data_IF_674404764220
#
_entry.id   IF_674404764220
#
_cell.length_a   1.000
_cell.length_b   1.000
_cell.length_c   1.000
_cell.angle_alpha   90.00
_cell.angle_beta   90.00
_cell.angle_gamma   90.00
#
_symmetry.space_group_name_H-M   'P 1'
#
loop_
_entity.id
_entity.type
_entity.pdbx_description
1 polymer ?
#
# COMPACT_ATOMS: atom_id res chain seq x y z
N UNK A 1 3.79 -43.12 36.53
CA UNK A 1 2.72 -41.76 36.82
C UNK A 1 1.99 -41.77 37.77
N UNK A 2 2.21 -40.70 38.42
CA UNK A 2 1.28 -40.63 39.87
C UNK A 2 -0.28 -40.72 39.84
N UNK A 3 -0.77 -41.42 41.31
CA UNK A 3 -1.84 -41.81 40.86
C UNK A 3 -3.06 -40.31 40.85
N UNK A 4 -2.71 -39.50 40.88
CA UNK A 4 -2.58 -37.92 41.46
C UNK A 4 -3.27 -37.53 39.88
N UNK A 5 -2.19 -37.71 38.86
CA UNK A 5 -2.00 -37.42 37.88
C UNK A 5 -3.34 -38.00 36.44
N UNK A 6 -3.51 -39.17 37.03
CA UNK A 6 -4.79 -39.97 36.57
C UNK A 6 -5.86 -39.78 36.73
N UNK A 7 -6.20 -39.45 38.22
CA UNK A 7 -7.42 -38.66 38.57
C UNK A 7 -7.50 -37.33 38.00
N UNK A 8 -7.04 -36.82 38.07
CA UNK A 8 -7.06 -35.04 37.39
C UNK A 8 -6.87 -35.12 35.81
N UNK A 9 -6.66 -35.99 35.19
CA UNK A 9 -6.88 -36.53 33.76
C UNK A 9 -8.03 -36.88 33.13
N UNK A 10 -8.76 -37.41 34.21
CA UNK A 10 -9.59 -37.99 34.22
C UNK A 10 -11.35 -36.81 34.45
N UNK A 11 -10.75 -36.58 35.09
CA UNK A 11 -12.05 -35.24 35.78
C UNK A 11 -11.91 -33.86 35.16
N UNK A 12 -11.37 -33.83 33.89
CA UNK A 12 -11.42 -33.00 32.92
C UNK A 12 -12.87 -33.51 31.50
N UNK A 13 -12.97 -32.23 31.59
CA UNK A 13 -14.63 -32.76 30.93
C UNK A 13 -14.37 -33.04 29.20
N UNK A 14 -15.56 -34.17 29.01
CA UNK A 14 -14.87 -34.19 27.54
C UNK A 14 -15.27 -32.95 26.31
N UNK A 15 -15.42 -32.55 25.30
CA UNK A 15 -15.41 -31.71 24.25
C UNK A 15 -16.69 -31.77 24.02
N UNK A 16 -17.28 -32.87 23.68
CA UNK A 16 -18.83 -32.54 23.78
C UNK A 16 -19.85 -32.35 25.23
N UNK A 17 -19.17 -32.33 26.31
CA UNK A 17 -19.84 -31.80 27.47
C UNK A 17 -19.13 -30.42 27.49
N UNK A 18 -18.11 -29.85 26.95
CA UNK A 18 -18.03 -28.10 27.03
C UNK A 18 -19.01 -27.52 25.58
N UNK A 19 -19.05 -28.30 24.30
CA UNK A 19 -20.31 -27.63 23.36
C UNK A 19 -21.62 -27.77 23.79
N UNK A 20 -22.06 -28.64 24.86
CA UNK A 20 -23.20 -28.38 25.31
C UNK A 20 -23.34 -27.45 25.96
N UNK A 21 -22.64 -27.06 26.65
CA UNK A 21 -22.68 -25.29 27.07
C UNK A 21 -22.44 -24.09 26.47
N UNK A 22 -21.77 -24.09 25.41
CA UNK A 22 -21.71 -23.09 24.18
C UNK A 22 -21.89 -22.83 23.05
N UNK A 23 -23.81 -23.32 23.07
CA UNK A 23 -24.17 -23.11 22.39
C UNK A 23 -24.47 -21.87 21.44
N UNK A 24 -24.66 -20.81 22.38
CA UNK A 24 -24.76 -19.69 21.86
C UNK A 24 -23.28 -19.00 21.21
N UNK A 25 -22.44 -19.71 22.20
CA UNK A 25 -20.84 -19.15 21.00
C UNK A 25 -20.89 -20.06 19.61
N UNK A 26 -21.20 -21.30 19.87
CA UNK A 26 -21.00 -21.70 18.13
C UNK A 26 -21.84 -20.97 17.10
N UNK A 27 -23.16 -20.27 17.57
CA UNK A 27 -24.02 -19.91 16.96
C UNK A 27 -23.35 -18.86 16.56
N UNK A 28 -22.77 -18.06 17.62
CA UNK A 28 -21.85 -16.55 17.01
C UNK A 28 -20.56 -16.79 16.13
N UNK A 29 -19.51 -17.81 16.48
CA UNK A 29 -18.41 -18.20 15.83
C UNK A 29 -18.20 -19.28 15.23
N UNK A 30 -19.25 -20.10 14.60
CA UNK A 30 -19.50 -21.36 14.23
C UNK A 30 -19.09 -22.44 14.99
N UNK A 31 -19.28 -23.86 14.50
CA UNK A 31 -19.31 -24.66 15.54
C UNK A 31 -17.77 -25.12 15.52
N UNK A 32 -16.88 -25.33 14.21
CA UNK A 32 -15.89 -25.52 14.20
C UNK A 32 -14.82 -24.66 14.84
N UNK A 33 -14.77 -23.67 14.78
CA UNK A 33 -14.37 -22.44 15.54
C UNK A 33 -14.33 -23.24 17.34
N UNK A 34 -15.63 -23.17 18.17
CA UNK A 34 -15.78 -23.63 19.17
C UNK A 34 -15.28 -24.93 19.46
N UNK A 35 -15.15 -25.58 18.70
CA UNK A 35 -14.64 -27.30 18.82
C UNK A 35 -13.27 -27.00 18.80
N UNK A 36 -12.52 -26.63 17.64
CA UNK A 36 -11.26 -26.52 17.68
C UNK A 36 -10.51 -25.71 18.83
N UNK A 37 -10.89 -24.65 19.84
CA UNK A 37 -11.21 -24.00 20.98
C UNK A 37 -11.06 -24.98 21.97
N UNK A 38 -12.13 -25.36 22.11
CA UNK A 38 -12.28 -26.64 23.23
C UNK A 38 -11.18 -27.38 23.18
N UNK A 39 -10.51 -28.07 22.07
CA UNK A 39 -10.00 -29.05 21.85
C UNK A 39 -8.26 -28.55 22.25
N UNK A 40 -8.09 -27.37 21.27
CA UNK A 40 -6.74 -26.86 22.48
C UNK A 40 -6.54 -26.55 23.44
N UNK A 41 -7.66 -26.02 24.44
CA UNK A 41 -7.48 -25.98 25.43
C UNK A 41 -7.48 -26.34 26.25
N UNK A 42 -8.48 -27.96 26.31
CA UNK A 42 -7.86 -29.45 26.73
C UNK A 42 -6.94 -29.87 26.71
N UNK A 43 -6.19 -30.21 25.31
CA UNK A 43 -5.23 -30.31 25.25
C UNK A 43 -3.81 -29.34 26.23
N UNK A 44 -3.77 -28.29 26.24
CA UNK A 44 -3.06 -27.17 27.29
C UNK A 44 -3.24 -27.85 29.07
N UNK A 45 -4.51 -28.25 29.06
CA UNK A 45 -4.50 -28.44 30.35
C UNK A 45 -3.87 -29.83 30.77
N UNK A 46 -4.51 -30.91 29.86
CA UNK A 46 -3.30 -32.16 29.64
C UNK A 46 -1.94 -32.07 29.78
N UNK A 47 -0.78 -31.63 28.90
CA UNK A 47 0.18 -30.73 29.29
C UNK A 47 0.46 -30.15 30.42
N UNK A 48 -0.42 -29.69 30.73
CA UNK A 48 -0.23 -28.84 32.00
C UNK A 48 -0.07 -29.85 33.30
N UNK A 49 -1.36 -30.81 33.54
CA UNK A 49 -1.05 -32.15 34.18
C UNK A 49 -0.24 -33.01 34.08
N UNK A 50 0.67 -33.58 32.69
CA UNK A 50 1.40 -33.91 32.87
C UNK A 50 2.45 -33.40 33.47
N UNK A 51 3.07 -32.43 33.40
CA UNK A 51 4.04 -31.80 33.58
C UNK A 51 4.28 -31.43 35.16
N UNK A 52 2.59 -31.72 35.69
CA UNK A 52 2.90 -31.75 37.60
C UNK A 52 1.85 -30.14 37.83
N UNK A 53 2.00 -29.87 37.02
CA UNK A 53 1.24 -28.42 37.57
C UNK A 53 -0.25 -28.58 38.20
N UNK A 54 -0.80 -27.70 38.95
CA UNK A 54 -2.46 -27.88 39.13
C UNK A 54 -3.12 -27.11 38.41
N UNK A 55 -4.10 -27.69 37.75
CA UNK A 55 -5.17 -27.20 36.77
C UNK A 55 -6.76 -27.17 37.52
N UNK A 56 -7.44 -26.50 37.20
CA UNK A 56 -8.87 -26.51 37.51
C UNK A 56 -9.75 -27.46 36.57
N UNK A 57 -10.31 -28.38 36.63
CA UNK A 57 -11.11 -28.76 36.14
C UNK A 57 -12.67 -28.40 35.98
N UNK A 58 -13.14 -27.26 36.62
CA UNK A 58 -14.17 -26.80 36.65
C UNK A 58 -14.23 -26.11 35.09
N UNK A 59 -15.78 -26.69 35.20
CA UNK A 59 -16.52 -26.43 33.76
C UNK A 59 -16.20 -24.90 33.67
N UNK A 60 -16.64 -24.27 34.25
CA UNK A 60 -17.34 -22.72 34.25
C UNK A 60 -15.62 -21.96 33.92
N UNK A 61 -14.64 -22.45 34.48
CA UNK A 61 -12.98 -22.17 34.10
C UNK A 61 -12.98 -22.24 32.99
N UNK A 62 -13.26 -23.63 32.53
CA UNK A 62 -12.72 -23.78 30.94
C UNK A 62 -13.49 -23.06 29.81
N UNK A 63 -15.18 -23.14 30.15
CA UNK A 63 -15.66 -22.31 29.01
C UNK A 63 -15.42 -20.65 29.21
N UNK A 64 -15.01 -20.23 30.18
CA UNK A 64 -14.78 -18.75 30.58
C UNK A 64 -13.14 -18.53 30.05
N UNK A 65 -12.19 -19.52 29.76
CA UNK A 65 -11.13 -19.20 29.21
C UNK A 65 -11.56 -19.82 27.45
N UNK A 66 -12.14 -20.19 27.24
CA UNK A 66 -12.72 -20.52 25.68
C UNK A 66 -13.21 -19.23 25.37
N UNK A 67 -14.15 -18.84 26.15
CA UNK A 67 -14.38 -17.42 25.22
C UNK A 67 -13.94 -16.16 25.40
N UNK A 68 -13.08 -16.45 26.36
CA UNK A 68 -12.23 -15.05 26.61
C UNK A 68 -10.87 -15.87 24.84
N UNK A 69 -10.84 -17.02 24.89
CA UNK A 69 -9.89 -16.73 23.46
C UNK A 69 -10.15 -16.51 22.23
N UNK A 70 -12.03 -16.94 22.01
CA UNK A 70 -12.59 -16.72 20.87
C UNK A 70 -12.58 -15.34 20.89
N UNK A 71 -13.23 -14.93 22.07
CA UNK A 71 -13.36 -13.21 21.51
C UNK A 71 -11.83 -12.42 21.31
N UNK A 72 -10.73 -12.89 21.93
CA UNK A 72 -9.42 -12.51 21.58
C UNK A 72 -9.29 -12.88 20.53
N UNK A 73 -9.35 -14.07 19.70
CA UNK A 73 -8.68 -14.26 18.39
C UNK A 73 -9.91 -13.59 17.35
N UNK A 74 -11.15 -13.38 17.54
CA UNK A 74 -12.05 -12.28 16.84
C UNK A 74 -11.66 -11.00 16.70
N UNK A 75 -10.72 -10.34 17.73
CA UNK A 75 -10.54 -9.21 17.46
C UNK A 75 -9.75 -8.68 16.12
N UNK A 76 -10.07 -7.48 15.81
CA UNK A 76 -9.40 -6.67 14.15
C UNK A 76 -7.97 -6.93 14.89
N UNK A 77 -6.98 -7.10 14.15
CA UNK A 77 -5.64 -7.10 14.17
C UNK A 77 -5.42 -5.54 14.05
N UNK A 78 -6.27 -4.73 13.18
CA UNK A 78 -6.01 -3.60 13.11
C UNK A 78 -6.95 -2.34 14.40
N UNK A 79 -6.26 -1.74 14.75
CA UNK A 79 -6.40 -0.77 16.30
C UNK A 79 -6.59 0.42 15.55
N UNK A 80 -7.45 1.14 15.99
CA UNK A 80 -7.24 2.66 16.33
C UNK A 80 -6.11 3.10 17.22
N UNK A 81 -5.20 4.67 16.76
CA UNK A 81 -4.06 4.59 17.61
C UNK A 81 -4.39 6.02 17.61
N UNK A 82 -3.38 6.67 18.10
CA UNK A 82 -3.39 8.24 18.74
C UNK A 82 -1.84 8.81 17.68
N UNK A 83 -1.95 9.54 17.00
CA UNK A 83 -0.62 9.68 16.35
C UNK A 83 -0.09 10.99 16.61
N UNK A 84 0.68 10.75 17.51
CA UNK A 84 2.00 11.52 18.43
C UNK A 84 3.36 11.62 18.33
N UNK A 85 3.53 11.37 16.75
CA UNK A 85 4.62 11.18 16.41
C UNK A 85 5.19 12.77 16.04
N UNK A 86 3.92 13.76 15.54
CA UNK A 86 4.82 15.06 15.39
C UNK A 86 4.39 15.21 13.46
N UNK A 87 4.20 13.81 12.91
CA UNK A 87 4.37 13.00 11.50
C UNK A 87 2.61 13.21 10.79
N UNK A 88 2.42 14.20 10.61
CA UNK A 88 0.84 14.17 9.90
C UNK A 88 0.57 13.24 9.36
N UNK A 89 1.41 12.25 8.08
CA UNK A 89 0.96 11.61 7.36
C UNK A 89 1.97 10.39 7.39
N UNK A 90 1.88 10.00 8.97
CA UNK A 90 2.94 8.52 9.07
C UNK A 90 2.85 7.68 8.49
N UNK A 91 3.72 6.97 7.16
CA UNK A 91 3.24 5.86 6.46
C UNK A 91 3.23 4.55 7.32
N UNK A 92 3.31 4.23 8.47
CA UNK A 92 3.20 3.42 9.32
C UNK A 92 1.96 3.12 10.41
N UNK A 93 0.93 4.70 10.50
CA UNK A 93 0.15 4.83 11.01
C UNK A 93 -1.24 4.94 10.21
N UNK A 94 -1.00 4.25 8.70
CA UNK A 94 -2.55 4.62 7.80
C UNK A 94 -2.09 5.86 7.10
N UNK A 95 -1.36 6.59 6.92
CA UNK A 95 -1.38 7.96 6.52
C UNK A 95 -2.56 8.89 6.39
N UNK A 96 -3.19 9.66 4.87
CA UNK A 96 -3.97 10.30 4.95
C UNK A 96 -5.51 8.94 5.74
N UNK A 97 -6.37 9.73 6.53
CA UNK A 97 -7.61 9.35 6.56
C UNK A 97 -8.82 10.04 5.69
N UNK A 98 -9.48 9.40 5.17
CA UNK A 98 -10.54 9.18 4.49
C UNK A 98 -11.26 10.48 4.46
N UNK A 99 -12.16 10.76 3.91
CA UNK A 99 -13.25 12.08 4.50
C UNK A 99 -14.54 11.06 4.27
N UNK A 100 -15.28 11.91 5.60
CA UNK A 100 -16.59 11.19 6.08
C UNK A 100 -17.10 10.65 4.69
N UNK A 101 -17.31 11.41 4.03
CA UNK A 101 -18.36 11.36 2.59
C UNK A 101 -17.22 10.02 1.38
N UNK A 102 -16.20 10.15 1.76
CA UNK A 102 -15.66 8.52 1.19
C UNK A 102 -15.87 7.30 2.19
N UNK A 103 -15.73 7.15 3.02
CA UNK A 103 -16.05 6.33 4.19
C UNK A 103 -17.65 6.00 4.26
N UNK A 104 -18.83 7.27 4.04
CA UNK A 104 -20.02 6.77 3.61
C UNK A 104 -20.40 6.03 2.36
N UNK A 105 -19.77 6.37 1.49
CA UNK A 105 -19.50 5.80 -0.24
C UNK A 105 -19.10 4.17 0.04
N UNK A 106 -18.06 4.01 0.62
CA UNK A 106 -17.01 3.14 0.53
C UNK A 106 -18.16 1.89 1.23
N UNK A 107 -18.94 2.30 2.34
CA UNK A 107 -19.74 1.43 2.99
C UNK A 107 -20.66 0.91 2.29
N UNK A 108 -21.57 1.97 1.70
CA UNK A 108 -22.72 1.60 0.57
C UNK A 108 -22.49 0.74 -0.51
N UNK A 109 -20.88 0.90 -1.15
CA UNK A 109 -21.12 -0.04 -2.06
C UNK A 109 -20.13 -1.09 -1.86
N UNK A 110 -19.51 -1.30 -0.62
CA UNK A 110 -19.05 -2.55 -0.68
C UNK A 110 -20.05 -3.32 0.50
N UNK A 111 -21.20 -2.94 0.39
CA UNK A 111 -22.58 -3.95 1.11
C UNK A 111 -23.40 -4.38 0.33
N UNK A 112 -23.13 -4.26 -1.18
CA UNK A 112 -24.25 -4.15 -2.26
C UNK A 112 -23.62 -4.82 -3.50
N UNK A 113 -24.61 -5.22 -5.02
CA UNK A 113 -23.72 -5.57 -6.12
C UNK A 113 -23.77 -4.15 -6.05
N UNK A 114 -22.47 -3.80 -7.33
CA UNK A 114 -22.41 -2.86 -8.15
C UNK A 114 -21.83 -3.12 -9.37
N UNK A 115 -21.84 -1.72 -10.17
CA UNK A 115 -21.62 -1.62 -11.46
C UNK A 115 -19.85 -1.48 -12.09
N UNK A 116 -18.97 -1.84 -10.94
CA UNK A 116 -17.48 -1.80 -10.88
C UNK A 116 -17.25 -2.03 -12.20
N UNK A 117 -17.70 -2.68 -13.21
CA UNK A 117 -16.91 -3.34 -14.03
C UNK A 117 -18.31 -3.94 -15.35
N UNK A 118 -19.48 -3.23 -15.05
CA UNK A 118 -20.58 -3.10 -15.75
C UNK A 118 -20.99 -1.14 -16.22
N UNK A 119 -21.27 -1.28 -17.56
CA UNK A 119 -22.01 -0.42 -18.13
C UNK A 119 -23.57 -0.53 -17.56
N UNK A 120 -24.20 0.53 -17.40
CA UNK A 120 -25.73 0.32 -16.68
C UNK A 120 -26.44 1.03 -17.99
N UNK A 121 -26.22 1.84 -18.67
CA UNK A 121 -26.31 2.26 -20.25
C UNK A 121 -26.44 1.18 -21.29
N UNK A 122 -25.69 0.76 -21.53
CA UNK A 122 -25.20 -0.25 -22.60
C UNK A 122 -25.61 -1.80 -22.33
N UNK A 123 -25.40 -1.99 -21.03
CA UNK A 123 -25.95 -3.40 -20.58
C UNK A 123 -24.73 -4.56 -20.67
N UNK A 124 -23.70 -3.84 -20.64
CA UNK A 124 -22.70 -4.58 -20.97
C UNK A 124 -21.36 -5.09 -20.25
N UNK A 125 -20.42 -5.40 -20.26
CA UNK A 125 -19.09 -5.37 -19.44
C UNK A 125 -18.70 -3.79 -19.63
N UNK A 126 -18.27 -3.00 -18.67
CA UNK A 126 -17.47 -1.65 -18.61
C UNK A 126 -15.97 -2.16 -17.80
N UNK A 127 -15.29 -0.98 -17.79
CA UNK A 127 -13.93 -0.39 -17.77
C UNK A 127 -14.45 -0.01 -16.36
N UNK A 128 -13.36 -0.17 -15.39
CA UNK A 128 -13.13 0.24 -13.98
C UNK A 128 -12.77 1.92 -13.97
N UNK A 129 -11.91 1.97 -14.76
CA UNK A 129 -11.37 3.38 -14.91
C UNK A 129 -12.63 4.15 -15.35
N UNK A 130 -13.31 4.30 -16.05
CA UNK A 130 -14.43 4.95 -16.86
C UNK A 130 -15.05 5.87 -15.59
N UNK A 131 -15.22 5.24 -14.42
CA UNK A 131 -15.63 6.04 -12.88
C UNK A 131 -14.92 7.02 -12.49
N UNK A 132 -13.46 6.83 -12.67
CA UNK A 132 -13.07 7.98 -11.90
C UNK A 132 -11.76 8.68 -12.80
N UNK A 133 -11.81 8.28 -14.40
CA UNK A 133 -11.27 8.94 -14.85
C UNK A 133 -11.05 10.51 -15.73
N UNK A 134 -12.39 10.67 -15.69
CA UNK A 134 -13.06 12.18 -15.82
C UNK A 134 -12.62 12.98 -14.53
N UNK A 135 -12.93 12.46 -13.80
CA UNK A 135 -12.45 13.38 -12.12
C UNK A 135 -10.73 13.16 -12.00
N UNK A 136 -10.15 12.60 -12.06
CA UNK A 136 -9.00 12.83 -12.39
C UNK A 136 -8.61 13.65 -13.48
N UNK A 137 -8.68 13.60 -14.43
CA UNK A 137 -8.45 14.30 -15.80
C UNK A 137 -9.29 16.17 -15.41
N UNK A 138 -10.21 16.13 -14.58
CA UNK A 138 -10.74 17.74 -14.43
C UNK A 138 -9.94 18.24 -13.18
N UNK A 139 -9.29 17.24 -12.28
CA UNK A 139 -8.44 17.75 -10.90
C UNK A 139 -6.90 18.13 -11.47
N UNK A 140 -6.69 17.17 -12.83
CA UNK A 140 -5.13 17.19 -13.14
C UNK A 140 -4.78 18.28 -14.25
N UNK A 141 -5.50 18.30 -14.86
CA UNK A 141 -5.80 18.79 -16.32
C UNK A 141 -5.29 17.59 -17.79
N UNK A 142 -4.97 16.49 -17.28
CA UNK A 142 -4.95 15.65 -17.72
C UNK A 142 -5.84 15.07 -19.46
N UNK A 143 -5.46 14.80 -20.35
CA UNK A 143 -6.31 13.67 -21.16
C UNK A 143 -6.98 12.47 -20.95
N UNK A 144 -6.24 11.89 -20.16
CA UNK A 144 -6.66 10.40 -20.12
C UNK A 144 -5.71 10.32 -18.17
N UNK A 145 -6.58 9.36 -17.27
CA UNK A 145 -5.96 8.69 -16.17
C UNK A 145 -6.51 7.27 -16.05
N UNK A 146 -5.26 6.45 -15.21
CA UNK A 146 -5.63 5.09 -14.60
C UNK A 146 -5.12 5.05 -13.63
N UNK A 147 -6.00 4.00 -12.85
CA UNK A 147 -5.24 4.14 -11.33
C UNK A 147 -5.23 2.53 -11.45
N UNK A 148 -4.09 2.67 -10.47
CA UNK A 148 -3.31 1.08 -10.19
C UNK A 148 -3.18 1.43 -8.58
N UNK A 149 -2.71 0.01 -8.11
CA UNK A 149 -3.12 -0.09 -6.19
C UNK A 149 -2.00 1.07 -5.70
N UNK A 150 -0.42 1.36 -6.22
CA UNK A 150 -0.48 2.21 -5.33
C UNK A 150 0.70 2.79 -6.57
N UNK A 151 1.84 4.10 -6.11
CA UNK A 151 2.98 4.02 -7.11
C UNK A 151 3.33 3.88 -7.46
N UNK A 152 4.48 2.72 -6.72
CA UNK A 152 5.46 1.71 -7.03
C UNK A 152 4.72 0.32 -8.23
N UNK A 153 3.64 0.32 -8.10
CA UNK A 153 2.75 -0.56 -9.48
C UNK A 153 2.56 0.64 -10.68
N UNK A 154 2.54 1.47 -10.47
CA UNK A 154 2.12 2.89 -11.80
C UNK A 154 3.45 3.03 -12.60
N UNK A 155 4.51 3.23 -11.34
CA UNK A 155 6.38 3.10 -11.76
C UNK A 155 6.22 1.58 -12.51
N UNK A 156 6.12 0.77 -12.22
CA UNK A 156 6.45 -0.38 -13.11
C UNK A 156 5.68 -0.57 -14.25
N UNK A 157 4.25 -0.76 -13.70
CA UNK A 157 3.77 -0.33 -15.14
C UNK A 157 4.01 0.38 -16.45
N UNK A 158 4.12 1.59 -15.74
CA UNK A 158 4.73 2.72 -17.01
C UNK A 158 6.10 1.83 -17.83
N UNK A 159 6.84 1.86 -16.80
CA UNK A 159 8.21 1.67 -17.38
C UNK A 159 8.35 -0.12 -18.35
N UNK A 160 7.40 -0.82 -17.69
CA UNK A 160 7.39 -2.05 -18.40
C UNK A 160 6.54 -1.85 -20.21
N UNK A 161 5.70 -0.89 -19.93
CA UNK A 161 5.20 -0.49 -21.47
C UNK A 161 5.28 -0.06 -22.07
N UNK A 162 6.38 0.91 -21.77
CA UNK A 162 6.93 2.08 -22.70
C UNK A 162 8.82 1.48 -22.72
N UNK A 163 9.36 0.79 -21.61
CA UNK A 163 10.76 0.93 -21.70
C UNK A 163 11.30 -0.17 -22.21
N UNK A 164 10.29 -1.55 -21.84
CA UNK A 164 10.90 -2.82 -22.10
C UNK A 164 11.87 -3.70 -22.60
N UNK A 165 13.10 -3.65 -22.09
CA UNK A 165 14.46 -3.96 -22.97
C UNK A 165 14.75 -2.33 -23.54
N UNK A 166 14.89 -1.27 -23.13
CA UNK A 166 15.14 -0.03 -23.32
C UNK A 166 16.04 0.67 -22.17
N UNK A 167 16.76 1.76 -22.94
CA UNK A 167 17.36 2.59 -21.75
C UNK A 167 16.45 4.05 -21.32
N UNK A 168 16.50 4.26 -20.03
CA UNK A 168 15.83 4.82 -19.25
C UNK A 168 16.82 6.36 -18.29
N UNK A 169 17.11 6.70 -18.99
CA UNK A 169 18.24 8.16 -18.30
C UNK A 169 17.17 8.93 -17.31
N UNK A 170 17.83 8.91 -15.73
CA UNK A 170 17.59 9.28 -14.71
C UNK A 170 18.89 9.86 -13.79
N UNK A 171 18.51 10.88 -13.47
CA UNK A 171 19.62 12.00 -12.59
C UNK A 171 19.99 10.64 -11.29
N UNK A 172 21.48 10.69 -10.94
CA UNK A 172 21.89 9.92 -10.18
C UNK A 172 21.27 10.82 -8.34
N UNK A 173 21.25 11.94 -8.55
CA UNK A 173 20.15 12.38 -7.37
C UNK A 173 18.87 12.24 -6.94
N UNK A 174 18.46 11.49 -7.70
CA UNK A 174 17.03 10.91 -8.17
C UNK A 174 16.59 9.64 -7.34
N UNK A 175 17.91 8.77 -7.54
CA UNK A 175 17.73 7.48 -7.25
C UNK A 175 17.51 7.24 -5.69
N UNK A 176 16.01 7.39 -5.42
CA UNK A 176 15.34 7.04 -4.35
C UNK A 176 15.36 6.03 -3.91
N UNK A 177 15.31 5.67 -2.41
CA UNK A 177 14.65 4.30 -1.71
C UNK A 177 13.80 4.86 -0.41
N UNK A 178 12.74 4.67 -0.64
CA UNK A 178 11.18 4.63 0.38
C UNK A 178 10.67 3.53 0.53
N UNK A 179 10.37 3.46 1.76
CA UNK A 179 10.05 2.61 2.78
C UNK A 179 10.25 1.04 2.89
N UNK A 180 11.72 1.38 2.52
CA UNK A 180 12.44 0.11 3.52
C UNK A 180 12.78 -0.93 2.22
N UNK A 181 11.86 -0.97 1.06
CA UNK A 181 12.14 -1.82 0.20
C UNK A 181 11.75 -1.35 -1.18
N UNK A 182 11.57 -0.35 -1.84
CA UNK A 182 11.03 0.48 -3.00
C UNK A 182 12.56 1.16 -3.22
N UNK A 183 12.75 0.32 -4.54
CA UNK A 183 14.49 1.53 -4.95
C UNK A 183 14.39 1.65 -6.35
N UNK A 184 14.39 2.96 -6.75
CA UNK A 184 14.67 2.88 -8.17
C UNK A 184 15.15 2.06 -8.53
N UNK A 185 16.43 2.04 -8.90
CA UNK A 185 17.27 1.01 -9.80
C UNK A 185 16.59 -0.28 -9.69
N UNK A 186 16.24 -0.92 -8.43
CA UNK A 186 15.37 -2.00 -8.36
C UNK A 186 13.74 -2.24 -8.90
N UNK A 187 13.39 -1.48 -9.39
CA UNK A 187 12.11 -1.21 -9.99
C UNK A 187 12.67 -1.15 -11.68
N UNK A 188 12.97 -0.46 -11.86
CA UNK A 188 13.49 -0.50 -13.27
C UNK A 188 13.97 -1.33 -13.66
N UNK A 189 14.94 -2.43 -12.72
CA UNK A 189 15.28 -3.77 -13.59
C UNK A 189 14.43 -4.67 -13.63
N UNK A 190 13.25 -4.79 -12.53
CA UNK A 190 12.06 -5.77 -12.42
C UNK A 190 11.08 -4.91 -13.84
N UNK A 191 11.27 -3.90 -14.20
CA UNK A 191 10.15 -3.74 -15.03
C UNK A 191 10.43 -3.83 -16.40
N UNK A 192 12.11 -4.27 -16.31
CA UNK A 192 12.76 -5.28 -17.50
C UNK A 192 13.42 -3.64 -18.32
N UNK A 193 13.50 -2.64 -17.89
CA UNK A 193 14.03 -1.69 -18.27
C UNK A 193 15.44 -1.50 -18.25
N UNK A 194 16.42 -0.51 -18.65
CA UNK A 194 17.70 -0.41 -18.58
C UNK A 194 18.19 0.75 -18.23
N UNK A 195 18.40 1.61 -16.53
CA UNK A 195 18.68 2.54 -15.72
C UNK A 195 19.95 2.98 -16.28
N UNK A 196 19.86 4.07 -17.03
CA UNK A 196 21.30 4.99 -17.27
C UNK A 196 21.06 5.98 -16.28
N UNK A 197 22.08 5.70 -15.30
CA UNK A 197 22.48 7.63 -14.43
C UNK A 197 23.45 8.16 -14.84
N UNK A 198 22.42 9.33 -14.97
CA UNK A 198 23.01 10.59 -15.64
C UNK A 198 23.62 12.04 -14.41
N UNK A 199 24.34 12.85 -14.92
CA UNK A 199 25.20 13.35 -13.39
C UNK A 199 25.73 12.92 -12.38
N UNK A 200 25.78 13.56 -11.66
CA UNK A 200 26.16 13.42 -10.09
C UNK A 200 25.24 13.20 -8.82
N UNK A 201 25.49 12.74 -7.86
CA UNK A 201 24.16 13.15 -6.98
C UNK A 201 23.70 14.28 -6.31
N UNK A 202 24.68 15.05 -6.08
CA UNK A 202 24.43 16.68 -5.84
C UNK A 202 24.16 17.57 -7.46
N UNK A 203 24.88 17.25 -8.72
CA UNK A 203 24.75 18.15 -9.49
C UNK A 203 24.28 17.30 -11.07
N UNK A 204 23.12 17.33 -11.81
CA UNK A 204 22.68 17.03 -12.99
C UNK A 204 22.64 18.04 -13.92
N UNK A 205 23.16 18.20 -14.92
CA UNK A 205 22.68 19.11 -16.37
C UNK A 205 22.36 18.61 -17.36
N UNK A 206 21.19 19.95 -17.79
CA UNK A 206 20.52 19.11 -19.14
C UNK A 206 21.70 18.33 -20.59
N UNK A 207 23.07 18.73 -20.44
CA UNK A 207 23.86 17.87 -21.32
C UNK A 207 23.86 16.48 -20.84
N UNK A 208 23.70 16.45 -19.79
CA UNK A 208 24.06 14.78 -19.09
C UNK A 208 23.01 14.01 -19.46
N UNK A 209 21.78 14.32 -19.44
CA UNK A 209 20.70 13.80 -20.06
C UNK A 209 20.74 13.58 -21.71
N UNK A 210 21.29 14.67 -22.54
CA UNK A 210 21.49 14.77 -23.88
C UNK A 210 22.44 13.82 -24.12
N UNK A 211 23.60 13.76 -23.26
CA UNK A 211 24.52 12.94 -24.25
C UNK A 211 24.06 11.09 -23.64
N UNK A 212 23.13 11.33 -22.50
CA UNK A 212 22.67 9.76 -22.80
C UNK A 212 21.65 9.44 -23.68
N UNK A 213 20.98 10.17 -24.12
CA UNK A 213 20.06 10.23 -25.20
C UNK A 213 20.64 8.85 -26.69
N UNK A 214 20.23 7.72 -27.43
CA UNK A 214 20.63 7.37 -27.92
C UNK A 214 19.06 6.59 -28.54
N UNK A 215 19.65 6.06 -30.05
CA UNK A 215 18.32 4.78 -30.21
C UNK A 215 17.73 4.27 -29.50
N UNK A 216 18.62 3.68 -28.45
CA UNK A 216 17.70 2.94 -27.52
C UNK A 216 16.94 3.55 -26.07
N UNK A 217 17.07 4.50 -26.32
CA UNK A 217 16.05 5.30 -25.13
C UNK A 217 14.97 5.80 -25.42
N UNK A 218 14.24 4.73 -24.32
CA UNK A 218 12.37 4.64 -24.47
C UNK A 218 12.36 6.17 -23.98
N UNK A 219 12.46 6.53 -23.21
CA UNK A 219 12.07 7.83 -22.19
C UNK A 219 12.98 8.84 -21.54
N UNK A 220 12.39 10.07 -21.19
CA UNK A 220 13.63 10.53 -19.73
C UNK A 220 12.50 10.81 -18.84
N UNK A 221 12.90 10.48 -17.55
CA UNK A 221 12.31 9.74 -16.26
C UNK A 221 12.77 10.88 -15.40
N UNK A 222 12.44 11.99 -14.76
CA UNK A 222 12.46 12.26 -13.37
C UNK A 222 11.51 11.76 -12.21
N UNK A 223 12.41 11.69 -10.73
CA UNK A 223 12.12 10.93 -10.04
C UNK A 223 12.22 12.18 -8.60
N UNK A 224 11.29 12.68 -8.25
CA UNK A 224 11.04 13.44 -6.95
C UNK A 224 11.81 12.60 -5.43
N UNK A 225 12.63 13.82 -4.76
CA UNK A 225 13.19 13.56 -4.08
C UNK A 225 12.68 13.72 -2.49
N UNK A 226 10.78 12.89 -2.32
CA UNK A 226 10.41 13.00 -1.72
C UNK A 226 10.63 13.04 -0.01
N UNK A 227 11.64 12.21 0.32
CA UNK A 227 12.22 11.72 1.59
C UNK A 227 13.63 12.30 1.67
N UNK A 228 14.43 13.20 0.96
CA UNK A 228 15.23 13.57 1.69
C UNK A 228 15.43 15.24 0.67
N UNK A 229 16.82 15.70 1.01
CA UNK A 229 17.11 16.76 0.33
C UNK A 229 18.46 16.93 0.42
N UNK A 230 19.07 17.35 -0.91
CA UNK A 230 20.25 17.74 -1.85
C UNK A 230 20.65 19.34 -0.93
N UNK A 231 21.29 19.55 -0.39
CA UNK A 231 21.55 20.60 0.02
C UNK A 231 23.26 21.35 -0.25
N UNK A 232 23.86 22.48 -0.63
CA UNK A 232 24.78 23.31 -0.49
C UNK A 232 25.25 23.36 -2.44
N UNK A 233 26.18 23.10 -3.22
CA UNK A 233 26.54 23.11 -4.50
C UNK A 233 26.02 22.12 -5.35
N UNK A 234 24.92 22.84 -5.74
CA UNK A 234 23.47 21.39 -6.26
C UNK A 234 23.42 21.99 -7.50
N UNK A 235 22.98 21.26 -8.11
CA UNK A 235 21.95 21.71 -9.72
C UNK A 235 20.93 20.82 -9.95
N UNK A 236 19.90 21.19 -10.57
CA UNK A 236 18.68 19.80 -11.13
C UNK A 236 18.53 20.75 -12.33
N UNK A 237 17.79 19.40 -13.30
CA UNK A 237 17.61 20.47 -14.36
C UNK A 237 15.92 20.53 -14.11
N UNK A 238 15.34 21.58 -14.56
CA UNK A 238 13.65 22.24 -13.89
C UNK A 238 13.30 21.19 -15.40
N UNK A 239 11.85 20.67 -15.54
CA UNK A 239 10.51 20.57 -16.43
C UNK A 239 10.93 20.64 -17.15
N UNK A 240 10.56 21.71 -17.78
CA UNK A 240 10.42 22.50 -18.80
C UNK A 240 11.45 22.10 -20.00
N UNK A 241 13.01 22.31 -19.45
CA UNK A 241 14.31 21.94 -20.04
C UNK A 241 14.36 20.55 -19.98
N UNK A 242 13.81 19.35 -19.78
CA UNK A 242 13.55 18.13 -19.29
C UNK A 242 12.44 17.45 -21.09
N UNK A 243 11.57 18.60 -20.67
CA UNK A 243 10.07 18.26 -21.85
C UNK A 243 10.83 18.74 -23.04
N UNK A 244 11.05 19.80 -23.39
CA UNK A 244 11.92 20.31 -24.22
C UNK A 244 12.66 19.51 -24.83
N UNK A 245 13.91 18.95 -24.18
CA UNK A 245 15.06 17.85 -24.93
C UNK A 245 14.17 16.65 -25.15
N UNK A 246 13.25 15.94 -24.30
CA UNK A 246 12.33 14.88 -24.60
C UNK A 246 11.82 14.89 -26.29
N UNK A 247 10.90 16.24 -25.89
CA UNK A 247 10.26 16.34 -27.71
C UNK A 247 11.13 16.45 -28.76
N UNK A 248 12.42 17.26 -28.40
CA UNK A 248 13.50 17.39 -29.44
C UNK A 248 13.75 15.98 -30.05
N UNK A 249 14.00 15.12 -28.97
CA UNK A 249 14.04 13.41 -29.51
C UNK A 249 13.22 12.65 -29.87
N UNK A 250 11.77 13.30 -29.76
CA UNK A 250 10.35 12.37 -30.03
C UNK A 250 10.53 11.40 -29.11
N UNK A 251 10.93 10.98 -28.07
CA UNK A 251 10.70 10.54 -26.74
C UNK A 251 9.47 10.96 -25.49
N UNK A 252 8.75 10.10 -24.61
CA UNK A 252 8.47 10.52 -23.55
C UNK A 252 9.05 11.31 -22.40
N UNK A 253 8.55 12.22 -21.78
CA UNK A 253 9.19 13.14 -20.93
C UNK A 253 7.99 12.01 -19.43
N UNK A 254 8.61 11.46 -18.63
CA UNK A 254 7.76 11.13 -17.18
C UNK A 254 8.36 11.45 -15.97
N UNK A 255 7.29 12.18 -15.30
CA UNK A 255 7.93 12.44 -13.57
C UNK A 255 7.06 11.14 -13.06
N UNK A 256 8.09 10.65 -11.95
CA UNK A 256 7.43 10.55 -10.77
C UNK A 256 7.58 11.56 -9.38
N UNK A 257 6.11 11.51 -8.85
CA UNK A 257 6.10 12.64 -7.79
C UNK A 257 6.47 11.87 -6.93
N UNK A 258 6.39 10.54 -6.79
CA UNK A 258 6.18 9.70 -5.28
C UNK A 258 4.46 9.81 -4.92
N UNK A 259 4.77 10.58 -3.83
CA UNK A 259 3.07 11.48 -3.06
C UNK A 259 2.83 12.25 -3.62
N UNK A 260 1.37 12.49 -4.40
CA UNK A 260 1.25 13.54 -5.46
C UNK A 260 0.57 14.50 -4.62
N UNK A 261 0.36 15.82 -5.42
CA UNK A 261 -0.22 16.98 -4.67
C UNK A 261 -1.55 17.52 -5.60
N UNK A 262 -2.58 17.32 -4.92
CA UNK A 262 -3.34 18.14 -6.43
C UNK A 262 -3.95 19.66 -6.15
N UNK A 263 -3.03 20.34 -4.86
CA UNK A 263 -3.15 21.83 -4.56
C UNK A 263 -2.00 22.49 -4.09
N UNK A 264 -1.86 23.92 -4.11
CA UNK A 264 -0.71 24.83 -3.98
C UNK A 264 -0.90 24.61 -2.27
N UNK A 265 -0.38 24.09 -1.96
CA UNK A 265 0.05 24.16 0.03
C UNK A 265 0.48 25.16 0.53
N UNK A 266 1.27 26.46 -0.38
CA UNK A 266 2.00 27.50 0.06
C UNK A 266 0.52 28.24 0.68
N UNK A 267 -0.35 28.33 0.05
CA UNK A 267 -1.93 29.07 0.41
C UNK A 267 -2.16 28.91 2.03
N UNK A 268 -1.53 27.68 2.11
CA UNK A 268 -1.70 26.97 3.88
C UNK A 268 -0.16 27.24 4.56
N UNK A 269 0.05 27.92 4.09
CA UNK A 269 1.70 28.36 5.32
C UNK A 269 3.00 27.14 4.89
N UNK A 270 2.53 25.99 4.00
CA UNK A 270 3.50 24.98 4.27
C UNK A 270 4.47 25.46 2.55
N UNK A 271 5.50 24.68 2.50
CA UNK A 271 6.25 24.49 1.58
C UNK A 271 6.11 24.19 0.37
N UNK A 272 6.25 24.86 -0.71
CA UNK A 272 5.88 24.76 -1.84
C UNK A 272 6.59 23.66 -2.42
N UNK A 273 5.43 22.33 -3.20
CA UNK A 273 5.59 21.08 -3.69
C UNK A 273 4.90 21.08 -4.72
N UNK A 274 5.53 20.85 -6.27
CA UNK A 274 5.17 20.90 -7.70
C UNK A 274 3.29 20.51 -7.19
N UNK A 275 2.55 20.51 -8.40
CA UNK A 275 0.92 19.83 -8.32
C UNK A 275 1.24 18.95 -9.48
N UNK A 276 0.39 18.19 -9.98
CA UNK A 276 0.09 17.03 -10.80
C UNK A 276 0.33 17.93 -11.90
N UNK A 277 -0.93 19.17 -11.89
CA UNK A 277 -1.41 20.03 -12.98
C UNK A 277 -0.49 20.47 -13.36
N UNK A 278 0.47 21.31 -12.49
CA UNK A 278 1.94 22.32 -12.83
C UNK A 278 2.82 21.53 -13.65
N UNK A 279 3.02 20.09 -13.09
CA UNK A 279 4.01 19.04 -13.45
C UNK A 279 3.39 18.79 -15.57
N UNK A 280 2.15 18.52 -15.84
CA UNK A 280 1.81 18.40 -17.13
C UNK A 280 1.62 19.74 -18.05
N UNK A 281 1.85 20.79 -16.96
CA UNK A 281 1.80 21.85 -17.57
C UNK A 281 3.23 22.57 -17.96
N UNK A 282 4.17 22.26 -17.27
CA UNK A 282 5.90 22.11 -17.59
C UNK A 282 5.90 20.80 -18.80
N UNK A 283 5.24 20.60 -19.07
CA UNK A 283 5.66 19.41 -20.42
C UNK A 283 5.64 18.04 -20.23
N UNK A 284 5.25 17.37 -19.01
CA UNK A 284 5.34 16.10 -19.03
C UNK A 284 4.48 15.31 -19.29
N UNK A 285 4.65 14.37 -20.28
CA UNK A 285 3.87 13.27 -20.70
C UNK A 285 2.72 12.03 -20.04
N UNK A 286 3.67 12.45 -18.78
CA UNK A 286 3.24 10.97 -18.17
C UNK A 286 3.61 11.44 -16.52
N UNK A 287 2.51 11.47 -15.82
CA UNK A 287 2.77 12.29 -14.27
C UNK A 287 2.02 11.05 -13.39
N UNK A 288 3.37 10.18 -12.93
CA UNK A 288 2.82 9.20 -11.44
C UNK A 288 2.93 9.67 -10.26
N UNK A 289 1.81 9.34 -9.53
CA UNK A 289 1.74 9.45 -7.94
C UNK A 289 1.04 8.77 -7.35
N UNK A 290 0.80 9.10 -5.76
CA UNK A 290 -0.23 8.56 -4.87
C UNK A 290 -0.76 9.43 -3.99
#
# INVERSE_FOLDING_TARGET
>A
MNKNVHQQLRDLPSVSVILDHLQSEAAQWGHDAVTNAARAHLEALRAAIQSGESVSSDLSIIQQTIRDGLTNASQPALKSVFNLTGIVLHSNLGRAKLADAAIVAINRVAGSANNLEYDLEQGQRGDRDSHIESLICELTGAEAATVVNNNAAAVLLTLNTLALGRKVPVSRGELVEIGGSFRVPDIMARSGCSLVEVGTTNRTHLKDYANAIDADTALLMRVHTSNYRIEGFTNTVPEPELAALAEANQIPFVVDMGCGNLMDLTALGLPHEATAQQTLTHGADLVLFS
#
